data_IF_375083872291
#
_entry.id   IF_375083872291
#
_cell.length_a   1.000
_cell.length_b   1.000
_cell.length_c   1.000
_cell.angle_alpha   90.00
_cell.angle_beta   90.00
_cell.angle_gamma   90.00
#
_symmetry.space_group_name_H-M   'P 1'
#
loop_
_entity.id
_entity.type
_entity.pdbx_description
1 polymer ?
#
# COMPACT_ATOMS: atom_id res chain seq x y z
N UNK A 1 -38.15 58.90 15.86
CA UNK A 1 -37.36 58.18 17.00
C UNK A 1 -37.44 56.55 17.15
N UNK A 2 -36.43 56.03 17.32
CA UNK A 2 -36.05 54.78 17.34
C UNK A 2 -36.86 53.62 15.85
N UNK A 3 -35.67 53.34 15.25
CA UNK A 3 -34.87 51.91 15.38
C UNK A 3 -35.03 50.75 15.33
N UNK A 4 -35.12 50.12 14.50
CA UNK A 4 -34.06 48.99 14.03
C UNK A 4 -34.96 46.77 14.36
N UNK A 5 -34.57 46.40 13.30
CA UNK A 5 -35.04 44.90 13.74
C UNK A 5 -35.68 44.02 11.92
N UNK A 6 -34.70 43.92 11.22
CA UNK A 6 -34.77 42.66 10.44
C UNK A 6 -35.05 41.23 10.86
N UNK A 7 -35.64 40.48 10.21
CA UNK A 7 -35.23 39.10 9.90
C UNK A 7 -36.76 38.76 10.31
N UNK A 8 -37.27 37.93 9.23
CA UNK A 8 -38.94 37.22 8.68
C UNK A 8 -38.76 35.59 9.21
N UNK A 9 -39.86 35.41 9.68
CA UNK A 9 -40.51 34.51 10.59
C UNK A 9 -40.10 33.07 9.88
N UNK A 10 -39.93 31.87 10.75
CA UNK A 10 -39.95 30.29 10.64
C UNK A 10 -41.04 29.68 10.23
N UNK A 11 -41.00 28.78 9.42
CA UNK A 11 -41.52 27.57 9.14
C UNK A 11 -41.49 26.47 8.38
N UNK A 12 -40.87 25.50 8.66
CA UNK A 12 -41.07 23.75 8.93
C UNK A 12 -41.12 23.16 8.02
N UNK A 13 -40.56 23.00 6.93
CA UNK A 13 -41.37 21.52 5.94
C UNK A 13 -40.70 20.40 5.66
N UNK A 14 -40.90 19.17 6.75
CA UNK A 14 -39.84 18.60 6.45
C UNK A 14 -40.09 17.36 5.51
N UNK A 15 -39.34 16.64 4.48
CA UNK A 15 -39.54 15.48 3.66
C UNK A 15 -38.60 14.87 4.10
N UNK A 16 -39.22 13.71 3.61
CA UNK A 16 -38.65 11.94 4.22
C UNK A 16 -37.12 11.96 4.32
N UNK A 17 -36.74 11.05 5.51
CA UNK A 17 -36.11 10.50 5.34
C UNK A 17 -35.87 8.96 4.67
N UNK A 18 -34.92 8.60 4.12
CA UNK A 18 -35.39 7.24 3.46
C UNK A 18 -35.07 7.08 1.67
N UNK A 19 -33.41 7.01 1.89
CA UNK A 19 -32.66 6.14 0.80
C UNK A 19 -30.93 6.04 2.04
N UNK A 20 -30.55 5.22 2.20
CA UNK A 20 -28.98 4.61 2.64
C UNK A 20 -28.51 4.53 1.88
N UNK A 21 -27.87 6.08 1.39
CA UNK A 21 -26.87 6.40 0.14
C UNK A 21 -25.77 5.70 1.11
N UNK A 22 -25.46 4.56 1.08
CA UNK A 22 -23.88 3.76 1.09
C UNK A 22 -23.00 4.78 0.43
N UNK A 23 -22.18 5.37 1.62
CA UNK A 23 -21.03 6.26 1.29
C UNK A 23 -20.38 5.20 -0.16
N UNK A 24 -20.39 5.45 -0.99
CA UNK A 24 -19.34 5.39 -2.08
C UNK A 24 -18.00 4.46 -1.56
N UNK A 25 -17.86 3.58 -0.96
CA UNK A 25 -16.75 3.63 0.10
C UNK A 25 -15.40 3.22 -1.15
N UNK A 26 -14.97 4.62 -0.60
CA UNK A 26 -13.75 5.24 -1.69
C UNK A 26 -13.04 3.60 -1.45
N UNK A 27 -12.67 2.82 -2.90
CA UNK A 27 -11.64 2.02 -2.12
C UNK A 27 -10.60 2.53 -2.09
N UNK A 28 -10.14 2.17 -0.73
CA UNK A 28 -8.57 3.12 -0.29
C UNK A 28 -7.60 2.52 -0.76
N UNK A 29 -7.25 3.71 -1.50
CA UNK A 29 -5.63 2.88 -2.29
C UNK A 29 -4.83 3.04 -1.17
N UNK A 30 -3.42 2.29 -1.35
CA UNK A 30 -2.28 2.73 -0.93
C UNK A 30 -1.66 3.43 -1.73
N UNK A 31 -1.00 4.32 -1.61
CA UNK A 31 -0.72 5.62 -2.27
C UNK A 31 0.39 6.46 -1.79
N UNK A 32 1.11 6.90 -3.02
CA UNK A 32 2.01 7.84 -2.24
C UNK A 32 3.82 7.15 -1.32
N UNK A 33 4.66 7.89 -1.08
CA UNK A 33 5.83 7.17 -0.83
C UNK A 33 6.31 7.96 0.59
N UNK A 34 6.69 6.70 1.96
CA UNK A 34 6.75 7.59 3.05
C UNK A 34 8.08 7.20 3.72
N UNK A 35 8.78 8.16 3.96
CA UNK A 35 10.18 8.10 4.26
C UNK A 35 9.84 8.01 5.81
N UNK A 36 10.74 6.24 6.57
CA UNK A 36 10.52 5.65 7.82
C UNK A 36 12.03 5.11 8.23
N UNK A 37 11.95 4.59 9.07
CA UNK A 37 13.05 3.57 9.62
C UNK A 37 12.83 2.16 10.31
N UNK A 38 13.55 1.43 9.89
CA UNK A 38 13.58 0.30 10.67
C UNK A 38 14.41 0.38 11.61
N UNK A 39 13.28 -0.09 13.29
CA UNK A 39 14.55 -0.23 14.26
C UNK A 39 15.33 -1.07 14.52
N UNK A 40 15.98 -0.94 15.69
CA UNK A 40 17.45 -2.25 16.01
C UNK A 40 16.37 -3.32 15.77
N UNK A 41 15.27 -3.71 16.62
CA UNK A 41 14.76 -5.04 16.19
C UNK A 41 14.12 -5.49 15.16
N UNK A 42 14.06 -4.78 14.09
CA UNK A 42 13.69 -5.00 12.77
C UNK A 42 12.30 -4.68 12.43
N UNK A 43 11.47 -3.67 13.33
CA UNK A 43 10.35 -3.54 13.50
C UNK A 43 9.92 -1.88 12.44
N UNK A 44 9.20 -2.13 11.40
CA UNK A 44 8.66 -0.73 10.46
C UNK A 44 7.05 -0.43 11.24
N UNK A 45 7.18 1.09 11.16
CA UNK A 45 5.82 1.80 11.78
C UNK A 45 5.46 1.98 10.46
N UNK A 46 3.71 0.93 10.38
CA UNK A 46 2.99 1.24 9.28
C UNK A 46 2.24 3.10 9.33
N UNK A 47 2.67 3.93 8.04
CA UNK A 47 1.80 5.16 8.25
C UNK A 47 0.45 4.97 8.94
N UNK A 48 0.52 5.81 9.49
CA UNK A 48 -1.27 5.81 10.27
C UNK A 48 -2.30 6.10 9.74
N UNK A 49 -2.34 6.09 8.42
CA UNK A 49 -3.18 6.53 7.64
C UNK A 49 -3.79 5.39 7.24
N UNK A 50 -2.89 4.28 7.24
CA UNK A 50 -3.62 3.07 7.04
C UNK A 50 -3.57 1.72 7.30
N UNK A 51 -3.62 2.01 9.35
CA UNK A 51 -3.25 1.18 10.15
C UNK A 51 -5.29 0.56 10.29
N UNK A 52 -5.67 2.00 10.30
CA UNK A 52 -7.18 1.66 10.41
C UNK A 52 -7.73 0.68 9.36
N UNK A 53 -7.27 0.99 8.07
CA UNK A 53 -7.73 0.35 6.43
C UNK A 53 -7.33 -1.12 6.72
N UNK A 54 -5.69 -1.35 7.07
CA UNK A 54 -5.47 -2.66 7.43
C UNK A 54 -6.25 -3.80 8.72
N UNK A 55 -6.68 -2.73 9.49
CA UNK A 55 -7.47 -3.40 10.55
C UNK A 55 -8.69 -3.94 9.69
N UNK A 56 -9.22 -2.93 9.61
CA UNK A 56 -10.58 -3.36 9.35
C UNK A 56 -10.47 -4.23 7.63
N UNK A 57 -9.39 -4.40 7.23
CA UNK A 57 -9.52 -5.21 5.71
C UNK A 57 -9.06 -6.86 6.15
N UNK A 58 -8.15 -6.84 7.24
CA UNK A 58 -7.50 -8.29 7.19
C UNK A 58 -6.56 -8.21 8.59
N UNK A 59 -7.28 -7.92 9.78
CA UNK A 59 -7.05 -7.83 11.30
C UNK A 59 -5.56 -7.19 11.43
N UNK A 60 -5.05 -6.62 10.33
CA UNK A 60 -3.17 -6.60 10.17
C UNK A 60 -2.56 -7.65 10.20
N UNK A 61 -2.86 -8.51 9.13
CA UNK A 61 -2.72 -9.59 8.62
C UNK A 61 -1.94 -9.38 7.62
N UNK A 62 -0.68 -9.44 7.41
CA UNK A 62 0.18 -9.14 6.32
C UNK A 62 1.48 -10.11 6.04
N UNK A 63 1.79 -9.91 4.89
CA UNK A 63 2.83 -10.91 4.10
C UNK A 63 4.33 -10.13 3.62
N UNK A 64 4.84 -10.34 4.41
CA UNK A 64 5.86 -9.55 3.58
C UNK A 64 7.27 -10.54 2.94
N UNK A 65 7.85 -9.80 1.24
CA UNK A 65 7.82 -11.24 0.59
C UNK A 65 8.98 -10.31 -0.28
N UNK A 66 9.83 -10.74 -1.19
CA UNK A 66 10.81 -9.93 -2.41
C UNK A 66 9.37 -10.14 -3.43
N UNK A 67 9.75 -8.99 -4.29
CA UNK A 67 9.44 -8.74 -5.58
C UNK A 67 10.19 -9.03 -6.48
N UNK A 68 9.46 -8.71 -8.00
CA UNK A 68 10.25 -8.70 -9.18
C UNK A 68 11.74 -7.87 -9.09
N UNK A 69 11.80 -6.88 -8.61
CA UNK A 69 12.95 -5.92 -8.07
C UNK A 69 13.89 -6.37 -7.23
N UNK A 70 15.22 -6.99 -7.16
CA UNK A 70 15.94 -7.63 -6.64
C UNK A 70 16.24 -6.91 -5.37
N UNK A 71 16.36 -5.49 -4.80
CA UNK A 71 16.39 -5.20 -3.84
C UNK A 71 15.15 -4.31 -3.23
N UNK A 72 14.05 -4.68 -3.79
CA UNK A 72 13.11 -4.44 -2.91
C UNK A 72 11.94 -5.23 -2.04
N UNK A 73 12.02 -5.33 -0.91
CA UNK A 73 10.68 -6.09 -0.85
C UNK A 73 8.96 -5.34 -0.46
N UNK A 74 8.17 -6.72 -0.80
CA UNK A 74 6.98 -5.95 -1.17
C UNK A 74 5.96 -6.63 -0.15
N UNK A 75 4.86 -5.59 0.68
CA UNK A 75 4.48 -6.03 1.65
C UNK A 75 2.54 -6.39 0.91
N UNK A 76 2.22 -7.05 1.55
CA UNK A 76 0.73 -7.52 1.04
C UNK A 76 -0.52 -7.60 2.23
N UNK A 77 -1.54 -7.08 2.02
CA UNK A 77 -2.29 -7.83 3.00
C UNK A 77 -2.65 -9.10 2.65
N UNK A 78 -2.95 -9.76 3.84
CA UNK A 78 -3.55 -11.39 3.65
C UNK A 78 -4.01 -11.66 2.42
N UNK A 79 -5.49 -11.15 2.41
CA UNK A 79 -6.13 -11.32 0.88
C UNK A 79 -5.83 -10.67 -0.21
N UNK A 80 -4.66 -10.00 -0.74
CA UNK A 80 -4.41 -9.70 -1.34
C UNK A 80 -2.68 -10.47 -2.23
N UNK A 81 -2.58 -11.36 -1.04
CA UNK A 81 -1.43 -12.08 -1.25
C UNK A 81 -1.78 -13.50 -1.61
N UNK A 82 -3.14 -14.16 -1.51
CA UNK A 82 -4.02 -14.89 -1.49
C UNK A 82 -4.24 -14.89 -3.20
N UNK A 83 -4.81 -13.84 -3.70
CA UNK A 83 -4.95 -14.00 -4.93
C UNK A 83 -3.44 -13.94 -5.54
N UNK A 84 -2.90 -13.23 -5.23
CA UNK A 84 -1.31 -12.93 -6.24
C UNK A 84 -0.52 -14.81 -5.95
N UNK A 85 -1.08 -15.36 -5.08
CA UNK A 85 -1.05 -16.66 -5.14
C UNK A 85 -1.97 -17.90 -6.41
N UNK A 86 -2.77 -17.16 -6.33
CA UNK A 86 -3.80 -17.85 -7.01
C UNK A 86 -3.61 -17.25 -8.24
N UNK A 87 -3.40 -16.34 -8.79
CA UNK A 87 -2.74 -15.30 -9.86
C UNK A 87 -1.74 -16.49 -10.51
N UNK A 88 -0.78 -16.51 -9.45
CA UNK A 88 0.27 -17.71 -10.21
C UNK A 88 0.42 -19.43 -10.70
N UNK A 89 -0.27 -19.84 -9.91
CA UNK A 89 -0.59 -21.07 -9.85
C UNK A 89 -1.00 -20.96 -11.22
N UNK A 90 -2.47 -19.91 -11.70
CA UNK A 90 -2.97 -19.92 -13.33
C UNK A 90 -2.06 -19.27 -14.30
N UNK A 91 -0.66 -19.00 -14.22
CA UNK A 91 -0.13 -18.84 -15.11
C UNK A 91 -0.04 -19.79 -16.41
N UNK A 92 -0.60 -19.24 -17.04
CA UNK A 92 0.36 -19.99 -18.74
C UNK A 92 1.53 -20.46 -18.76
N UNK A 93 2.49 -19.73 -18.98
CA UNK A 93 4.04 -19.93 -18.46
C UNK A 93 3.97 -20.74 -17.65
N UNK A 94 4.70 -22.06 -17.68
CA UNK A 94 5.37 -22.58 -16.41
C UNK A 94 6.38 -22.11 -16.28
N UNK A 95 6.91 -22.07 -16.79
CA UNK A 95 8.77 -21.53 -16.55
C UNK A 95 8.45 -20.07 -15.72
N UNK A 96 7.38 -19.31 -16.15
CA UNK A 96 7.72 -18.34 -15.40
C UNK A 96 6.83 -18.58 -14.09
N UNK A 97 5.81 -18.85 -13.99
CA UNK A 97 4.98 -19.72 -13.01
C UNK A 97 6.34 -19.87 -11.90
N UNK A 98 6.87 -21.02 -12.32
CA UNK A 98 7.79 -21.31 -11.34
C UNK A 98 9.13 -19.95 -10.20
N UNK A 99 9.69 -19.71 -11.29
CA UNK A 99 10.15 -18.47 -11.09
C UNK A 99 9.50 -17.56 -10.38
N UNK A 100 8.37 -16.81 -10.89
CA UNK A 100 7.65 -16.03 -9.79
C UNK A 100 7.26 -17.09 -8.11
N UNK A 101 6.98 -18.22 -8.51
CA UNK A 101 6.53 -19.00 -7.19
C UNK A 101 8.05 -19.07 -6.32
N UNK A 102 9.32 -19.28 -6.81
CA UNK A 102 10.61 -19.48 -6.12
C UNK A 102 10.64 -17.71 -5.63
N UNK A 103 10.52 -16.93 -6.09
CA UNK A 103 10.76 -15.51 -5.78
C UNK A 103 9.75 -15.01 -4.71
N UNK A 104 8.53 -15.33 -5.20
CA UNK A 104 7.52 -14.53 -3.86
C UNK A 104 6.71 -15.65 -3.12
N UNK A 105 6.28 -16.63 -3.31
CA UNK A 105 5.82 -17.39 -2.06
C UNK A 105 7.31 -18.01 -1.55
N UNK A 106 8.25 -18.93 -2.27
CA UNK A 106 9.54 -18.91 -1.23
C UNK A 106 10.18 -18.01 -0.59
N UNK A 107 10.25 -16.85 -0.38
CA UNK A 107 10.10 -15.87 0.48
C UNK A 107 8.95 -15.19 1.38
N UNK A 108 7.89 -15.34 1.44
CA UNK A 108 7.12 -14.84 1.85
C UNK A 108 7.29 -15.26 3.21
N UNK A 109 6.86 -14.51 4.27
CA UNK A 109 6.78 -14.17 5.63
C UNK A 109 5.46 -13.99 6.40
N UNK A 110 4.76 -14.42 7.00
CA UNK A 110 3.28 -13.92 7.43
C UNK A 110 3.77 -12.95 8.59
N UNK A 111 3.52 -11.84 8.45
CA UNK A 111 3.27 -10.72 10.12
C UNK A 111 2.23 -9.98 10.34
N UNK A 112 2.33 -9.77 11.32
CA UNK A 112 0.80 -8.73 11.73
C UNK A 112 1.75 -7.56 12.60
N UNK A 113 0.16 -6.77 12.41
CA UNK A 113 0.27 -5.22 13.19
C UNK A 113 0.24 -5.23 14.45
N UNK A 114 1.35 -5.33 15.21
CA UNK A 114 0.88 -5.02 16.79
C UNK A 114 -0.23 -3.55 17.00
N UNK A 115 -0.24 -3.61 18.33
CA UNK A 115 -1.10 -2.08 18.87
C UNK A 115 -0.72 -0.85 18.51
N UNK A 116 0.69 -1.19 18.50
CA UNK A 116 1.46 0.16 18.05
C UNK A 116 1.23 0.95 16.83
N UNK A 117 0.89 -0.36 15.55
CA UNK A 117 0.73 -0.16 14.53
C UNK A 117 2.06 -0.11 13.81
N UNK A 118 3.02 -1.06 14.17
CA UNK A 118 4.59 -1.77 13.59
C UNK A 118 3.96 -3.39 13.51
N UNK A 119 5.13 -3.44 12.48
CA UNK A 119 4.90 -4.92 11.80
C UNK A 119 6.83 -5.30 12.22
N UNK A 120 6.99 -6.28 12.14
CA UNK A 120 8.66 -7.25 12.40
C UNK A 120 8.65 -7.81 10.97
N UNK A 121 10.18 -7.20 10.43
CA UNK A 121 10.40 -7.69 8.91
C UNK A 121 11.52 -8.67 9.20
N UNK A 122 12.01 -9.71 9.10
CA UNK A 122 12.37 -10.94 8.57
C UNK A 122 13.61 -10.82 8.70
N UNK A 123 15.27 -10.90 9.26
CA UNK A 123 16.11 -10.99 9.12
C UNK A 123 16.91 -10.96 7.60
N UNK A 124 16.42 -12.07 7.46
CA UNK A 124 17.05 -12.57 6.13
C UNK A 124 16.33 -11.39 4.75
N UNK A 125 15.35 -11.19 5.22
CA UNK A 125 14.18 -10.20 3.92
C UNK A 125 15.17 -8.66 3.96
N UNK A 126 15.37 -8.30 5.31
CA UNK A 126 16.02 -6.97 5.49
C UNK A 126 17.52 -6.83 5.07
N UNK A 127 18.26 -8.27 5.32
CA UNK A 127 19.66 -8.52 4.61
C UNK A 127 19.46 -8.12 2.83
N UNK A 128 18.72 -9.01 2.33
CA UNK A 128 18.07 -9.09 0.73
C UNK A 128 18.02 -7.73 0.51
N UNK A 129 17.16 -7.09 0.77
CA UNK A 129 17.02 -5.97 0.98
C UNK A 129 17.89 -4.84 1.09
N UNK A 130 18.79 -5.27 1.70
CA UNK A 130 19.85 -3.83 2.31
C UNK A 130 18.68 -2.65 3.48
N UNK A 131 17.93 -2.96 4.33
CA UNK A 131 17.41 -2.62 5.00
C UNK A 131 17.75 -2.37 6.51
N UNK A 132 18.90 -1.48 6.57
CA UNK A 132 19.71 -1.24 7.67
C UNK A 132 19.76 0.33 8.40
N UNK A 133 18.48 0.87 8.12
CA UNK A 133 17.94 1.86 8.73
C UNK A 133 16.79 2.52 8.22
N UNK A 134 17.56 4.05 7.77
CA UNK A 134 16.56 4.67 6.73
C UNK A 134 15.53 3.47 5.59
N UNK A 135 14.50 4.28 5.35
CA UNK A 135 13.54 2.93 4.18
C UNK A 135 12.68 3.70 3.82
N UNK A 136 11.72 3.49 2.34
CA UNK A 136 10.62 4.22 2.20
C UNK A 136 9.79 3.00 1.51
N UNK A 137 8.84 3.10 2.47
CA UNK A 137 7.17 2.70 2.35
C UNK A 137 6.12 3.38 1.20
N UNK A 138 6.19 2.40 -0.27
CA UNK A 138 5.50 3.17 -1.12
C UNK A 138 4.37 2.16 -1.55
N UNK A 139 3.40 2.90 -1.65
CA UNK A 139 1.65 2.44 -1.86
C UNK A 139 2.05 2.13 -3.41
N UNK A 140 1.55 1.22 -3.78
CA UNK A 140 1.42 0.33 -5.18
C UNK A 140 0.09 -0.17 -5.12
N UNK A 141 -1.28 0.51 -4.89
CA UNK A 141 -2.75 0.32 -5.08
C UNK A 141 -3.20 -0.52 -4.01
N UNK A 142 -2.88 -1.82 -3.78
CA UNK A 142 -3.08 -2.99 -3.59
C UNK A 142 -2.25 -3.69 -2.30
N UNK A 143 -1.40 -3.00 -2.52
CA UNK A 143 0.40 -3.37 -1.50
C UNK A 143 1.02 -2.38 -1.53
N UNK A 144 2.31 -2.52 -0.95
CA UNK A 144 3.05 -1.91 -0.77
C UNK A 144 4.75 -2.41 -1.04
N UNK A 145 5.19 -1.39 -1.71
CA UNK A 145 6.81 -1.47 -2.08
C UNK A 145 7.85 -0.79 -0.99
N UNK A 146 8.41 -1.88 -0.30
CA UNK A 146 9.60 -1.37 0.76
C UNK A 146 11.18 -1.59 0.30
N UNK A 147 11.78 0.11 0.71
CA UNK A 147 13.06 0.01 -0.19
C UNK A 147 14.04 0.44 1.07
N UNK A 148 15.50 0.09 1.08
CA UNK A 148 16.57 1.02 2.18
C UNK A 148 15.80 2.37 1.12
N UNK A 149 16.23 3.65 1.78
CA UNK A 149 16.31 4.82 0.92
C UNK A 149 17.20 4.99 0.07
N UNK A 150 18.57 4.84 0.35
CA UNK A 150 19.67 4.44 -1.04
C UNK A 150 18.88 4.42 -2.35
N UNK A 151 18.60 2.77 -2.14
CA UNK A 151 18.23 1.87 -3.32
C UNK A 151 16.77 2.76 -4.04
N UNK A 152 15.75 3.30 -3.37
CA UNK A 152 15.04 3.89 -3.70
C UNK A 152 15.21 5.14 -4.30
N UNK A 153 15.99 6.30 -4.08
CA UNK A 153 16.36 7.30 -4.50
C UNK A 153 17.23 6.97 -5.75
N UNK A 154 18.29 6.09 -5.76
CA UNK A 154 18.98 5.62 -6.77
C UNK A 154 17.74 5.17 -8.51
N UNK A 155 16.54 4.40 -8.16
CA UNK A 155 16.02 3.90 -8.73
C UNK A 155 14.70 4.87 -8.93
N UNK A 156 14.22 5.88 -8.22
CA UNK A 156 13.40 6.79 -8.37
C UNK A 156 13.18 8.05 -7.90
N UNK A 157 14.95 8.76 -7.76
CA UNK A 157 15.04 9.92 -7.99
C UNK A 157 15.20 10.74 -9.09
N UNK A 158 15.45 12.11 -9.14
CA UNK A 158 15.36 13.20 -10.29
C UNK A 158 16.35 12.39 -11.49
N UNK A 159 17.70 11.15 -11.33
CA UNK A 159 18.11 10.53 -12.16
C UNK A 159 17.44 9.21 -12.89
N UNK A 160 16.35 9.18 -12.71
CA UNK A 160 15.43 7.65 -12.72
C UNK A 160 15.33 7.33 -14.01
N UNK A 161 15.34 6.34 -14.58
CA UNK A 161 15.22 6.06 -15.96
C UNK A 161 13.72 5.61 -16.10
N UNK A 162 13.24 5.36 -15.33
CA UNK A 162 11.52 5.16 -15.15
C UNK A 162 10.54 6.36 -15.89
N UNK A 163 11.37 7.51 -16.20
CA UNK A 163 10.92 8.74 -16.39
C UNK A 163 11.01 8.53 -18.12
N UNK A 164 10.25 8.50 -19.08
CA UNK A 164 10.90 9.03 -20.73
C UNK A 164 9.88 8.10 -21.48
N UNK A 165 9.94 7.77 -22.61
CA UNK A 165 8.84 7.15 -23.97
C UNK A 165 8.36 5.94 -22.85
N UNK A 166 8.90 4.79 -22.73
CA UNK A 166 8.70 3.89 -21.80
C UNK A 166 7.25 4.15 -20.76
N UNK A 167 7.59 4.95 -20.03
CA UNK A 167 6.64 5.49 -18.72
C UNK A 167 5.55 6.51 -20.08
N UNK A 168 5.63 7.63 -21.04
CA UNK A 168 4.70 7.40 -21.61
C UNK A 168 3.53 6.56 -22.20
N UNK A 169 3.99 5.21 -22.81
CA UNK A 169 3.81 4.34 -23.62
C UNK A 169 3.12 3.71 -22.74
N UNK A 170 3.45 3.36 -21.33
CA UNK A 170 2.43 2.46 -20.47
C UNK A 170 1.29 3.10 -19.91
N UNK A 171 1.15 4.94 -19.73
CA UNK A 171 -0.10 5.24 -19.41
C UNK A 171 -0.90 5.70 -21.04
N UNK A 172 -0.19 5.27 -21.92
CA UNK A 172 -1.00 5.05 -23.12
C UNK A 172 -1.93 3.85 -23.22
N UNK A 173 -1.63 2.47 -22.57
CA UNK A 173 -2.31 1.93 -22.33
C UNK A 173 -3.73 1.65 -21.63
N UNK A 174 -3.79 2.66 -20.74
CA UNK A 174 -5.03 3.05 -20.00
C UNK A 174 -6.50 3.48 -20.76
N UNK A 175 -7.42 2.68 -20.56
CA UNK A 175 -8.82 3.33 -21.01
C UNK A 175 -9.43 4.18 -20.79
N UNK A 176 -9.17 5.45 -21.22
CA UNK A 176 -9.53 6.67 -20.64
C UNK A 176 -11.22 6.59 -21.04
#
# INVERSE_FOLDING_TARGET
MREGGWWDIVSFKWWKVGESGGRLTARMLFSGSHHLSIDEKGRLAVPARFRQHLSERCGGQLVVTRGPDPDCLVMYPMPEFERLADDIENMVDRVDAERAKAITIGFAADTEMDKQGRILIPPNLRKIAKLEGPAVLMGQIRRFDLWAANEYEARFGNGSTLFGESAHEAFRTLKR
#
